data_IF_319807917750
#
_entry.id   IF_319807917750
#
_cell.length_a   1.000
_cell.length_b   1.000
_cell.length_c   1.000
_cell.angle_alpha   90.00
_cell.angle_beta   90.00
_cell.angle_gamma   90.00
#
_symmetry.space_group_name_H-M   'P 1'
#
loop_
_entity.id
_entity.type
_entity.pdbx_description
1 polymer ?
#
# COMPACT_ATOMS: atom_id res chain seq x y z
N UNK A 1 -20.03 -14.72 -8.89
CA UNK A 1 -18.98 -13.98 -9.14
C UNK A 1 -17.90 -14.53 -8.89
N UNK A 2 -16.64 -15.16 -10.00
CA UNK A 2 -15.50 -15.61 -9.83
C UNK A 2 -14.39 -14.60 -9.24
N UNK A 3 -14.06 -14.69 -7.80
CA UNK A 3 -12.48 -13.83 -7.70
C UNK A 3 -11.75 -14.85 -7.27
N UNK A 4 -10.55 -14.07 -7.65
CA UNK A 4 -9.34 -15.01 -7.40
C UNK A 4 -8.51 -14.56 -6.01
N UNK A 5 -9.14 -15.11 -5.20
CA UNK A 5 -8.23 -14.67 -3.83
C UNK A 5 -8.47 -15.80 -2.55
N UNK A 6 -7.59 -15.97 -2.07
CA UNK A 6 -7.74 -16.78 -0.58
C UNK A 6 -8.68 -16.74 -0.02
N UNK A 7 -8.75 -15.86 0.85
CA UNK A 7 -9.83 -14.85 1.86
C UNK A 7 -10.09 -13.25 1.95
N UNK A 8 -11.41 -13.54 1.93
CA UNK A 8 -12.14 -12.27 2.23
C UNK A 8 -11.20 -11.47 3.23
N UNK A 9 -10.96 -11.61 4.58
CA UNK A 9 -10.51 -10.88 5.17
C UNK A 9 -9.00 -10.69 5.46
N UNK A 10 -8.43 -11.10 4.53
CA UNK A 10 -6.68 -11.22 3.71
C UNK A 10 -6.52 -10.48 2.31
N UNK A 11 -7.94 -10.10 1.49
CA UNK A 11 -7.42 -9.76 0.36
C UNK A 11 -6.84 -8.50 0.13
N UNK A 12 -6.83 -7.44 1.02
CA UNK A 12 -6.38 -5.92 1.09
C UNK A 12 -4.98 -6.60 1.69
N UNK A 13 -4.52 -7.21 2.57
CA UNK A 13 -3.18 -7.42 3.07
C UNK A 13 -1.85 -8.40 2.17
N UNK A 14 -3.16 -9.46 1.38
CA UNK A 14 -2.24 -10.14 0.56
C UNK A 14 -2.07 -8.96 -0.92
N UNK A 15 -2.76 -8.47 -1.18
CA UNK A 15 -2.57 -7.58 -2.58
C UNK A 15 -1.67 -6.09 -2.10
N UNK A 16 -1.49 -5.87 -1.24
CA UNK A 16 -0.43 -5.21 -0.34
C UNK A 16 0.70 -5.75 -0.46
N UNK A 17 0.69 -6.80 0.25
CA UNK A 17 2.20 -7.57 0.04
C UNK A 17 2.56 -7.94 -1.41
N UNK A 18 1.86 -8.36 -2.47
CA UNK A 18 1.98 -8.25 -4.00
C UNK A 18 2.55 -7.24 -4.45
N UNK A 19 2.20 -6.17 -4.17
CA UNK A 19 2.31 -4.66 -4.58
C UNK A 19 4.40 -4.79 -3.93
N UNK A 20 4.26 -4.55 -2.79
CA UNK A 20 5.91 -4.43 -2.28
C UNK A 20 6.48 -5.34 -2.40
N UNK A 21 6.71 -7.04 -2.97
CA UNK A 21 7.50 -7.75 -3.68
C UNK A 21 7.41 -7.08 -4.99
N UNK A 22 6.54 -6.73 -5.91
CA UNK A 22 7.23 -5.97 -7.03
C UNK A 22 7.78 -5.06 -7.16
N UNK A 23 7.89 -3.84 -5.96
CA UNK A 23 8.00 -2.63 -5.99
C UNK A 23 9.66 -2.51 -5.85
N UNK A 24 10.36 -3.55 -5.99
CA UNK A 24 12.42 -3.35 -6.00
C UNK A 24 12.60 -2.76 -5.17
N UNK A 25 11.64 -2.55 -3.54
CA UNK A 25 12.54 -1.70 -2.41
C UNK A 25 12.33 -0.96 -2.18
N UNK A 26 11.27 -0.12 -3.52
CA UNK A 26 11.24 1.50 -3.40
C UNK A 26 9.48 1.73 -2.45
N UNK A 27 9.50 1.03 -1.72
CA UNK A 27 7.96 0.99 -0.88
C UNK A 27 8.37 0.10 0.55
N UNK A 28 7.86 0.57 1.14
CA UNK A 28 7.77 -0.20 2.56
C UNK A 28 6.42 -0.17 2.83
N UNK A 29 6.12 -0.57 4.37
CA UNK A 29 4.88 -0.81 5.13
C UNK A 29 5.76 -0.14 6.28
N UNK A 30 4.56 0.87 7.19
CA UNK A 30 4.49 1.41 8.21
C UNK A 30 4.27 0.36 9.66
N UNK A 31 5.12 0.50 10.47
CA UNK A 31 4.98 -0.49 12.19
C UNK A 31 3.28 -0.20 12.01
N UNK A 32 2.57 -1.33 13.13
CA UNK A 32 1.41 -1.98 12.87
C UNK A 32 0.37 -2.49 11.98
N UNK A 33 1.26 -3.39 11.05
CA UNK A 33 0.58 -4.02 9.96
C UNK A 33 -0.13 -5.36 10.74
N UNK A 34 -0.82 -5.89 10.61
CA UNK A 34 -1.95 -5.84 9.66
C UNK A 34 -2.80 -4.68 10.25
N UNK A 35 -3.00 -4.42 11.34
CA UNK A 35 -4.28 -3.63 11.75
C UNK A 35 -4.11 -1.90 11.15
N UNK A 36 -3.05 -1.69 10.91
CA UNK A 36 -2.91 -0.19 9.75
C UNK A 36 -2.39 -0.38 8.55
N UNK A 37 -2.41 -0.44 7.65
CA UNK A 37 -2.56 -0.70 6.66
C UNK A 37 -1.97 0.73 5.13
N UNK A 38 -0.62 0.67 6.16
CA UNK A 38 0.06 2.16 5.05
C UNK A 38 1.40 1.97 4.99
N UNK A 39 1.52 1.94 3.20
CA UNK A 39 2.32 1.57 2.01
C UNK A 39 3.08 3.44 2.04
N UNK A 40 4.91 3.16 2.33
CA UNK A 40 5.32 4.47 2.43
C UNK A 40 6.65 4.28 1.67
N UNK A 41 7.14 5.57 0.65
CA UNK A 41 8.54 5.22 0.01
C UNK A 41 9.30 5.14 0.59
N UNK A 42 10.71 4.23 0.52
CA UNK A 42 12.02 4.52 0.94
C UNK A 42 13.11 5.29 0.94
N UNK A 43 12.67 6.24 -0.01
CA UNK A 43 13.60 7.13 -0.49
C UNK A 43 12.94 8.49 -0.92
N UNK A 44 11.47 8.80 0.28
CA UNK A 44 10.99 9.94 0.53
C UNK A 44 12.38 11.05 1.71
N UNK A 45 12.61 12.80 0.72
CA UNK A 45 13.67 13.30 1.26
C UNK A 45 12.81 14.19 1.94
N UNK A 46 13.28 14.23 3.13
CA UNK A 46 12.13 15.08 4.68
C UNK A 46 12.57 16.12 4.46
N UNK A 47 13.47 16.47 3.54
CA UNK A 47 13.47 17.86 3.67
C UNK A 47 12.27 18.71 2.85
N UNK A 48 11.20 18.01 2.03
CA UNK A 48 10.23 18.42 1.36
C UNK A 48 9.16 18.20 1.91
N UNK A 49 8.02 18.85 1.98
CA UNK A 49 6.68 18.57 2.27
C UNK A 49 6.14 17.55 1.55
N UNK A 50 5.93 16.22 2.34
CA UNK A 50 4.98 14.93 2.34
C UNK A 50 3.75 15.07 1.81
N UNK A 51 3.24 14.69 0.83
CA UNK A 51 2.21 13.82 0.21
C UNK A 51 1.62 13.01 0.65
N UNK A 52 0.62 13.00 1.17
CA UNK A 52 -0.27 11.74 1.86
C UNK A 52 -1.77 11.49 1.68
N UNK A 53 -2.06 10.41 0.50
CA UNK A 53 -3.45 9.87 0.04
C UNK A 53 -3.72 8.58 0.54
N UNK A 54 -5.07 8.34 0.09
CA UNK A 54 -5.47 7.01 1.12
C UNK A 54 -7.18 6.80 0.37
N UNK A 55 -7.50 5.94 1.07
CA UNK A 55 -9.17 5.26 0.75
C UNK A 55 -9.25 4.04 0.96
N UNK A 56 -10.41 3.21 0.76
CA UNK A 56 -10.94 2.23 0.77
C UNK A 56 -10.62 1.30 -0.26
N UNK A 57 -9.67 0.12 -0.18
CA UNK A 57 -9.17 -0.97 -1.02
C UNK A 57 -10.03 -1.04 -1.90
N UNK A 58 -10.24 -1.36 -3.21
CA UNK A 58 -10.80 -1.94 -4.45
C UNK A 58 -10.75 -1.18 -5.62
N UNK A 59 -9.24 -0.44 -5.50
CA UNK A 59 -9.17 0.40 -7.23
C UNK A 59 -7.89 -0.32 -7.29
N UNK A 60 -7.34 -0.95 -7.03
CA UNK A 60 -5.59 -1.37 -7.32
C UNK A 60 -5.52 -1.40 -8.94
N UNK A 61 -4.68 -0.24 -9.40
CA UNK A 61 -3.55 0.69 -8.61
C UNK A 61 -4.20 1.90 -8.65
N UNK A 62 -5.02 2.50 -7.26
CA UNK A 62 -5.55 3.85 -7.16
C UNK A 62 -4.14 4.87 -6.60
N UNK A 63 -3.94 5.67 -7.08
CA UNK A 63 -2.92 6.59 -6.63
C UNK A 63 -1.25 6.66 -7.91
N UNK A 64 -0.53 7.70 -7.81
CA UNK A 64 0.47 7.32 -8.70
C UNK A 64 1.41 7.47 -7.44
N UNK A 65 2.44 6.58 -7.81
CA UNK A 65 3.24 6.46 -6.74
C UNK A 65 4.41 7.76 -5.88
N UNK A 66 3.63 9.07 -5.61
CA UNK A 66 4.34 10.20 -5.48
C UNK A 66 3.86 10.22 -3.98
N UNK A 67 2.77 9.42 -3.19
CA UNK A 67 2.46 10.01 -1.67
C UNK A 67 2.11 8.76 -1.37
N UNK A 68 2.26 8.54 0.42
CA UNK A 68 1.89 7.51 0.87
C UNK A 68 0.38 7.28 0.71
N UNK A 69 0.35 5.77 1.06
CA UNK A 69 -0.59 5.29 0.63
C UNK A 69 -1.20 5.14 1.94
N UNK A 70 -2.57 5.63 2.27
CA UNK A 70 -3.20 5.16 3.43
C UNK A 70 -4.42 4.02 3.43
N UNK A 71 -4.64 2.90 3.24
CA UNK A 71 -5.94 1.63 3.77
C UNK A 71 -6.44 1.97 4.81
#
# INVERSE_FOLDING_TARGET
>A
MKQFINAREALVTEAIDGTLRTAGGLLARLDGYPHIKVVVRTDWDRSKVALVSGGGSGHEPPTPASSAAAC
#
